data_IF_367684592643
#
_entry.id   IF_367684592643
#
_cell.length_a   1.000
_cell.length_b   1.000
_cell.length_c   1.000
_cell.angle_alpha   90.00
_cell.angle_beta   90.00
_cell.angle_gamma   90.00
#
_symmetry.space_group_name_H-M   'P 1'
#
loop_
_entity.id
_entity.type
_entity.pdbx_description
1 polymer ?
#
# COMPACT_ATOMS: atom_id res chain seq x y z
N UNK A 1 -17.95 -33.73 -13.89
CA UNK A 1 -19.10 -33.57 -12.72
C UNK A 1 -18.24 -33.44 -11.26
N UNK A 2 -16.81 -34.02 -11.26
CA UNK A 2 -16.52 -32.84 -9.84
C UNK A 2 -15.70 -31.52 -10.23
N UNK A 3 -14.98 -30.97 -11.82
CA UNK A 3 -14.71 -29.86 -12.00
C UNK A 3 -15.61 -28.57 -12.36
N UNK A 4 -16.76 -29.16 -12.64
CA UNK A 4 -17.87 -28.49 -12.64
C UNK A 4 -18.59 -27.65 -11.11
N UNK A 5 -18.46 -28.68 -10.38
CA UNK A 5 -18.96 -28.39 -9.12
C UNK A 5 -18.12 -27.65 -8.30
N UNK A 6 -16.96 -27.71 -8.67
CA UNK A 6 -16.01 -26.81 -8.05
C UNK A 6 -15.77 -25.19 -8.55
N UNK A 7 -15.74 -25.01 -9.77
CA UNK A 7 -16.17 -24.20 -10.39
C UNK A 7 -17.58 -22.96 -10.49
N UNK A 8 -18.41 -24.16 -9.98
CA UNK A 8 -19.59 -23.41 -9.94
C UNK A 8 -20.16 -23.26 -8.00
N UNK A 9 -18.85 -24.04 -7.20
CA UNK A 9 -18.99 -23.19 -5.64
C UNK A 9 -18.09 -21.61 -5.59
N UNK A 10 -16.74 -21.94 -6.33
CA UNK A 10 -15.95 -20.90 -6.67
C UNK A 10 -16.96 -19.60 -6.93
N UNK A 11 -17.60 -19.73 -8.11
CA UNK A 11 -18.18 -18.46 -8.32
C UNK A 11 -19.20 -17.88 -7.68
N UNK A 12 -19.96 -19.06 -6.82
CA UNK A 12 -21.61 -18.61 -6.31
C UNK A 12 -20.75 -18.14 -4.98
N UNK A 13 -19.57 -18.68 -3.94
CA UNK A 13 -18.89 -17.54 -3.29
C UNK A 13 -18.04 -16.20 -3.55
N UNK A 14 -17.73 -16.23 -4.48
CA UNK A 14 -17.56 -14.95 -5.41
C UNK A 14 -18.88 -13.54 -5.43
N UNK A 15 -20.04 -14.42 -5.39
CA UNK A 15 -21.42 -13.52 -5.32
C UNK A 15 -22.09 -13.21 -4.50
N UNK A 16 -21.79 -14.02 -3.03
CA UNK A 16 -22.40 -13.75 -1.81
C UNK A 16 -21.47 -13.16 -0.41
N UNK A 17 -21.54 -11.89 -0.30
CA UNK A 17 -20.76 -10.71 0.53
C UNK A 17 -21.26 -11.54 2.16
N UNK A 18 -20.09 -11.30 2.69
CA UNK A 18 -19.78 -11.93 4.60
C UNK A 18 -21.01 -10.37 5.05
N UNK A 19 -22.00 -10.93 6.23
CA UNK A 19 -22.48 -9.83 6.66
C UNK A 19 -21.80 -9.42 7.91
N UNK A 20 -20.31 -10.14 8.07
CA UNK A 20 -19.52 -9.69 9.17
C UNK A 20 -18.61 -8.66 8.41
N UNK A 21 -18.69 -7.55 9.31
CA UNK A 21 -17.32 -6.65 8.67
C UNK A 21 -15.93 -6.84 9.95
N UNK A 22 -14.85 -6.86 9.53
CA UNK A 22 -13.73 -7.29 10.14
C UNK A 22 -12.87 -6.36 10.18
N UNK A 23 -12.71 -5.84 8.52
CA UNK A 23 -11.82 -4.34 8.76
C UNK A 23 -12.44 -2.96 8.30
N UNK A 24 -12.97 -3.06 7.78
CA UNK A 24 -14.19 -1.96 7.25
C UNK A 24 -15.22 -1.42 8.68
N UNK A 25 -15.32 -0.63 8.93
CA UNK A 25 -16.17 -0.06 10.14
C UNK A 25 -16.81 1.45 9.84
N UNK A 26 -18.34 1.25 9.52
CA UNK A 26 -19.02 1.93 8.95
C UNK A 26 -19.55 2.88 9.86
N UNK A 27 -19.24 2.64 11.03
CA UNK A 27 -19.80 3.66 12.18
C UNK A 27 -18.70 4.99 12.85
N UNK A 28 -17.16 4.48 12.43
CA UNK A 28 -16.54 5.32 12.85
C UNK A 28 -16.58 6.76 11.35
N UNK A 29 -16.89 7.77 12.19
CA UNK A 29 -16.85 9.09 11.54
C UNK A 29 -15.78 9.92 10.77
N UNK A 30 -14.88 9.54 11.84
CA UNK A 30 -13.75 10.35 11.30
C UNK A 30 -12.25 9.36 11.23
N UNK A 31 -11.02 10.48 10.48
CA UNK A 31 -9.78 9.90 10.48
C UNK A 31 -9.57 9.14 9.25
N UNK A 32 -8.99 8.49 9.10
CA UNK A 32 -8.63 7.60 7.81
C UNK A 32 -10.34 6.16 7.21
N UNK A 33 -10.49 6.32 8.57
CA UNK A 33 -11.39 5.08 8.28
C UNK A 33 -12.63 5.74 7.60
N UNK A 34 -12.70 6.99 8.28
CA UNK A 34 -13.80 8.06 7.35
C UNK A 34 -13.58 8.69 5.58
N UNK A 35 -11.79 8.50 5.71
CA UNK A 35 -11.81 8.98 4.51
C UNK A 35 -11.41 7.97 3.15
N UNK A 36 -11.90 6.05 3.97
CA UNK A 36 -12.01 5.48 3.03
C UNK A 36 -12.22 5.20 2.03
N UNK A 37 -11.88 5.01 0.80
CA UNK A 37 -12.82 5.38 -0.24
C UNK A 37 -11.94 3.88 -1.80
N UNK A 38 -13.20 3.29 -2.93
CA UNK A 38 -12.24 2.47 -3.80
C UNK A 38 -11.33 3.29 -4.28
N UNK A 39 -11.74 4.53 -4.85
CA UNK A 39 -11.13 6.03 -5.53
C UNK A 39 -9.60 6.11 -4.97
N UNK A 40 -9.76 6.20 -3.49
CA UNK A 40 -8.94 6.94 -2.62
C UNK A 40 -7.72 5.30 -2.57
N UNK A 41 -8.26 4.39 -2.30
CA UNK A 41 -7.09 2.98 -2.18
C UNK A 41 -6.48 3.41 -3.89
N UNK A 42 -7.35 2.98 -4.75
CA UNK A 42 -6.62 2.77 -5.99
C UNK A 42 -5.62 4.05 -5.95
N UNK A 43 -5.46 5.22 -6.29
CA UNK A 43 -4.70 6.53 -6.33
C UNK A 43 -3.66 5.68 -4.97
N UNK A 44 -3.87 5.68 -3.80
CA UNK A 44 -2.55 5.54 -2.84
C UNK A 44 -1.88 4.31 -3.54
N UNK A 45 -2.54 3.15 -3.91
CA UNK A 45 -2.02 1.76 -4.13
C UNK A 45 -1.12 2.08 -5.60
N UNK A 46 -1.69 3.10 -6.29
CA UNK A 46 -1.39 2.45 -8.36
C UNK A 46 -0.33 3.71 -8.34
N UNK A 47 0.42 4.63 -7.33
CA UNK A 47 1.18 5.77 -7.75
C UNK A 47 2.25 6.06 -5.86
N UNK A 48 1.98 4.61 -4.90
CA UNK A 48 2.96 4.51 -4.12
C UNK A 48 4.44 4.88 -4.23
N UNK A 49 4.88 3.99 -5.64
CA UNK A 49 6.37 4.56 -5.87
C UNK A 49 6.80 5.56 -6.30
N UNK A 50 5.71 6.60 -6.72
CA UNK A 50 6.04 8.36 -7.03
C UNK A 50 6.64 8.66 -5.62
N UNK A 51 6.48 8.24 -4.30
CA UNK A 51 7.12 8.88 -3.37
C UNK A 51 8.62 8.55 -3.02
N UNK A 52 9.48 7.45 -3.37
CA UNK A 52 10.53 6.99 -3.03
C UNK A 52 11.46 7.72 -4.64
N UNK A 53 11.28 8.44 -4.97
CA UNK A 53 11.99 9.30 -6.25
C UNK A 53 12.68 8.53 -7.29
N UNK A 54 12.16 7.50 -7.43
CA UNK A 54 12.71 6.37 -8.56
C UNK A 54 12.37 7.11 -9.45
N UNK A 55 11.49 8.11 -10.08
CA UNK A 55 10.92 8.45 -11.38
C UNK A 55 12.30 9.76 -11.48
N UNK A 56 12.39 10.33 -12.97
CA UNK A 56 12.92 11.28 -12.80
C UNK A 56 11.61 12.59 -12.75
N UNK A 57 10.53 12.11 -12.74
CA UNK A 57 9.75 13.44 -12.73
C UNK A 57 8.84 12.65 -12.14
N UNK A 58 7.59 13.37 -11.45
CA UNK A 58 6.73 13.44 -10.46
C UNK A 58 5.32 13.37 -11.45
N UNK A 59 5.56 13.86 -12.73
CA UNK A 59 4.60 14.42 -13.37
C UNK A 59 3.95 13.24 -14.10
N UNK A 60 2.51 13.30 -14.03
CA UNK A 60 1.57 11.89 -14.08
C UNK A 60 1.84 11.86 -15.89
N UNK A 61 1.83 12.73 -16.52
CA UNK A 61 1.88 12.76 -18.36
C UNK A 61 3.16 12.32 -18.45
N UNK A 62 4.41 12.05 -17.85
CA UNK A 62 5.73 11.78 -18.33
C UNK A 62 5.91 10.32 -17.97
N UNK A 63 4.89 9.56 -17.31
CA UNK A 63 4.94 7.96 -17.30
C UNK A 63 4.31 7.61 -19.08
N UNK A 64 5.27 6.44 -19.17
CA UNK A 64 5.23 6.27 -20.61
C UNK A 64 3.90 4.65 -20.22
N UNK A 65 3.14 4.96 -19.43
CA UNK A 65 1.67 3.59 -19.16
C UNK A 65 1.51 2.91 -20.31
N UNK A 66 1.67 3.12 -21.66
CA UNK A 66 1.22 2.41 -22.48
C UNK A 66 2.37 0.82 -22.85
N UNK A 67 3.74 1.27 -23.09
CA UNK A 67 5.29 0.38 -23.16
C UNK A 67 5.38 0.40 -21.91
N UNK A 68 5.07 0.82 -20.75
CA UNK A 68 5.16 -0.31 -19.36
C UNK A 68 3.86 -1.12 -19.32
N UNK A 69 2.61 -0.58 -19.50
CA UNK A 69 1.39 -1.74 -19.54
C UNK A 69 2.11 -3.24 -20.42
N UNK A 70 2.60 -3.10 -21.61
CA UNK A 70 2.70 -3.98 -22.53
C UNK A 70 4.09 -4.57 -22.06
N UNK A 71 4.98 -4.23 -21.50
CA UNK A 71 6.12 -5.02 -20.72
C UNK A 71 5.37 -6.12 -19.96
N UNK A 72 4.50 -5.27 -18.87
CA UNK A 72 4.20 -6.02 -17.51
C UNK A 72 3.36 -6.70 -18.23
N UNK A 73 2.03 -6.82 -18.91
CA UNK A 73 1.29 -7.82 -20.00
C UNK A 73 2.27 -9.11 -20.38
N UNK A 74 3.85 -8.55 -21.14
CA UNK A 74 4.54 -9.55 -21.95
C UNK A 74 4.92 -10.59 -20.37
N UNK A 75 5.48 -9.92 -19.55
CA UNK A 75 5.92 -10.70 -18.34
C UNK A 75 5.13 -11.73 -17.85
N UNK A 76 3.33 -11.60 -17.25
CA UNK A 76 2.46 -11.90 -16.71
C UNK A 76 2.22 -12.82 -17.72
N UNK A 77 2.35 -12.81 -18.94
CA UNK A 77 1.65 -13.49 -19.88
C UNK A 77 3.04 -14.62 -20.48
N UNK A 78 3.93 -14.58 -20.09
CA UNK A 78 4.91 -15.42 -20.44
C UNK A 78 6.35 -15.80 -19.18
N UNK A 79 5.35 -15.97 -18.15
CA UNK A 79 5.64 -16.16 -17.15
C UNK A 79 6.83 -17.39 -16.45
N UNK A 80 6.61 -18.53 -17.30
CA UNK A 80 7.85 -19.67 -17.17
C UNK A 80 8.98 -19.17 -18.18
N UNK A 81 8.80 -18.55 -19.26
CA UNK A 81 9.76 -18.15 -19.89
C UNK A 81 10.82 -17.27 -19.24
N UNK A 82 9.71 -15.86 -18.83
CA UNK A 82 10.89 -14.85 -17.94
C UNK A 82 11.30 -15.44 -16.82
N UNK A 83 10.71 -16.51 -15.96
CA UNK A 83 11.64 -16.81 -14.95
C UNK A 83 12.55 -17.45 -15.15
N UNK A 84 12.50 -18.22 -16.54
CA UNK A 84 13.47 -19.21 -16.92
C UNK A 84 14.57 -18.82 -17.45
N UNK A 85 14.63 -17.13 -17.91
CA UNK A 85 15.39 -16.53 -18.69
C UNK A 85 16.29 -15.69 -17.81
N UNK A 86 15.32 -15.42 -16.27
CA UNK A 86 16.22 -14.78 -15.03
C UNK A 86 16.86 -15.78 -14.47
N UNK A 87 16.52 -16.84 -14.18
CA UNK A 87 17.15 -17.86 -13.58
C UNK A 87 16.14 -18.01 -12.69
N UNK A 88 15.33 -19.58 -12.66
CA UNK A 88 14.58 -20.12 -11.55
C UNK A 88 15.61 -19.86 -10.19
N UNK A 89 16.42 -20.77 -10.06
CA UNK A 89 16.75 -20.52 -8.42
C UNK A 89 17.28 -19.12 -7.62
N UNK A 90 17.31 -18.49 -9.09
CA UNK A 90 17.93 -17.21 -8.20
C UNK A 90 16.52 -16.42 -8.35
N UNK A 91 15.42 -16.56 -8.97
CA UNK A 91 13.69 -16.34 -8.60
C UNK A 91 13.74 -16.93 -7.56
N UNK A 92 13.68 -17.95 -7.18
CA UNK A 92 13.33 -18.44 -5.65
C UNK A 92 13.73 -18.22 -4.90
N UNK A 93 15.66 -17.86 -5.30
CA UNK A 93 15.92 -17.23 -3.74
C UNK A 93 15.46 -15.43 -3.26
N UNK A 94 15.38 -14.84 -4.55
CA UNK A 94 15.15 -13.52 -4.01
C UNK A 94 13.83 -13.13 -3.93
N UNK A 95 12.80 -13.33 -4.50
CA UNK A 95 11.13 -13.01 -4.17
C UNK A 95 10.35 -14.38 -3.65
N UNK A 96 11.06 -15.43 -3.50
CA UNK A 96 9.90 -16.70 -3.33
C UNK A 96 9.77 -16.86 -1.33
N UNK A 97 11.36 -17.40 -1.10
CA UNK A 97 12.18 -17.47 -0.07
C UNK A 97 13.14 -17.12 0.58
N UNK A 98 13.58 -15.40 0.74
CA UNK A 98 14.74 -14.79 1.11
C UNK A 98 14.38 -14.55 2.63
N UNK A 99 15.18 -15.27 3.29
CA UNK A 99 15.04 -14.89 4.68
C UNK A 99 16.46 -14.65 4.98
N UNK A 100 17.13 -13.43 3.98
CA UNK A 100 18.43 -12.70 3.98
C UNK A 100 17.86 -11.34 4.94
N UNK A 101 18.65 -11.00 5.99
CA UNK A 101 18.51 -9.73 7.08
C UNK A 101 19.38 -8.96 5.83
N UNK A 102 20.06 -9.24 4.28
CA UNK A 102 20.76 -8.14 3.71
C UNK A 102 19.54 -7.01 3.14
N UNK A 103 19.71 -5.88 3.33
CA UNK A 103 18.92 -4.94 2.49
C UNK A 103 18.26 -5.18 0.51
N UNK A 104 19.86 -5.49 0.41
CA UNK A 104 19.80 -5.76 -1.10
C UNK A 104 19.52 -6.88 -1.45
N UNK A 105 18.98 -7.86 -0.64
CA UNK A 105 18.55 -9.27 -1.44
C UNK A 105 16.86 -9.22 -0.78
N UNK A 106 16.40 -8.47 0.17
CA UNK A 106 15.03 -8.64 1.22
C UNK A 106 13.79 -8.21 -0.38
N UNK A 107 13.89 -8.66 -1.14
CA UNK A 107 12.31 -8.60 -1.84
C UNK A 107 11.46 -9.24 -1.52
N UNK A 108 11.50 -10.66 -1.20
CA UNK A 108 10.64 -11.20 -0.28
C UNK A 108 9.94 -10.64 1.33
N UNK A 109 10.41 -9.71 1.77
CA UNK A 109 10.04 -9.69 2.90
C UNK A 109 8.36 -8.14 2.53
N UNK A 110 9.17 -7.52 1.98
CA UNK A 110 7.89 -6.23 0.70
C UNK A 110 6.84 -7.32 0.91
N UNK A 111 7.25 -8.03 -0.19
CA UNK A 111 6.41 -9.33 -1.21
C UNK A 111 5.20 -9.79 -0.06
N UNK A 112 5.74 -10.53 1.17
CA UNK A 112 4.74 -10.81 2.11
C UNK A 112 4.03 -9.44 2.91
N UNK A 113 4.74 -8.67 3.35
CA UNK A 113 3.79 -7.68 3.72
C UNK A 113 3.17 -6.73 3.51
N UNK A 114 3.18 -6.60 2.01
CA UNK A 114 3.16 -5.63 1.15
C UNK A 114 1.32 -6.57 0.00
N UNK A 115 1.63 -7.25 -0.33
CA UNK A 115 1.13 -8.43 -1.49
C UNK A 115 0.21 -9.19 -1.34
N UNK A 116 0.80 -10.03 0.26
CA UNK A 116 0.09 -10.98 0.78
C UNK A 116 -0.64 -10.54 1.99
N UNK A 117 -0.06 -9.62 3.00
CA UNK A 117 -1.19 -8.80 4.41
C UNK A 117 -1.93 -8.13 3.92
N UNK A 118 -0.45 -6.68 3.15
CA UNK A 118 -1.96 -5.59 2.88
C UNK A 118 -2.73 -5.74 2.03
N UNK A 119 -2.40 -6.09 0.66
CA UNK A 119 -3.74 -6.85 -0.40
C UNK A 119 -4.44 -7.71 -0.06
N UNK A 120 -4.39 -8.04 0.62
CA UNK A 120 -5.63 -9.44 1.13
C UNK A 120 -6.42 -8.88 2.29
N UNK A 121 -5.92 -7.98 3.14
CA UNK A 121 -6.72 -7.18 4.49
C UNK A 121 -7.52 -5.87 3.15
N UNK A 122 -7.05 -5.68 2.57
CA UNK A 122 -7.56 -4.23 1.67
C UNK A 122 -8.45 -4.64 0.75
N UNK A 123 -8.15 -6.24 0.12
CA UNK A 123 -9.66 -7.12 -0.47
C UNK A 123 -10.88 -7.53 0.51
N UNK A 124 -10.37 -7.47 1.63
CA UNK A 124 -11.56 -7.55 2.56
C UNK A 124 -12.04 -5.99 2.50
N UNK A 125 -11.73 -5.38 3.30
CA UNK A 125 -11.62 -3.89 3.52
C UNK A 125 -12.58 -3.11 2.23
N UNK A 126 -12.14 -3.51 1.17
CA UNK A 126 -13.14 -3.04 0.06
C UNK A 126 -14.30 -3.93 -0.31
N UNK A 127 -14.29 -5.32 -0.13
CA UNK A 127 -15.27 -5.77 -0.25
C UNK A 127 -16.82 -5.71 1.06
N UNK A 128 -15.73 -5.36 2.40
CA UNK A 128 -16.71 -4.37 3.15
C UNK A 128 -17.24 -3.03 2.87
N UNK A 129 -17.06 -2.03 2.24
CA UNK A 129 -17.29 -1.44 2.08
C UNK A 129 -18.06 -1.22 0.41
N UNK A 130 -17.60 -1.98 -0.43
CA UNK A 130 -18.53 -2.26 -1.37
C UNK A 130 -20.14 -2.47 -0.64
N UNK A 131 -20.13 -3.48 0.08
CA UNK A 131 -21.15 -3.83 0.73
C UNK A 131 -22.24 -3.14 1.30
N UNK A 132 -21.42 -2.60 2.62
CA UNK A 132 -22.33 -1.21 3.12
C UNK A 132 -22.66 -0.22 2.27
N UNK A 133 -22.10 -0.57 1.02
CA UNK A 133 -22.97 1.01 0.05
C UNK A 133 -23.75 0.69 -0.64
N UNK A 134 -24.20 -1.09 -0.38
CA UNK A 134 -25.13 -1.68 -1.30
C UNK A 134 -24.65 -2.08 -2.87
N UNK A 135 -23.41 -2.36 -3.11
CA UNK A 135 -22.88 -2.58 -4.31
C UNK A 135 -23.70 -4.21 -4.90
N UNK A 136 -23.91 -4.37 -6.11
CA UNK A 136 -24.77 -5.81 -5.69
C UNK A 136 -23.36 -6.84 -6.05
N UNK A 137 -22.12 -6.63 -6.68
CA UNK A 137 -21.36 -7.87 -6.53
C UNK A 137 -19.47 -7.21 -5.76
N UNK A 138 -20.07 -6.98 -4.28
CA UNK A 138 -19.07 -6.47 -3.75
C UNK A 138 -17.54 -7.24 -3.72
N UNK A 139 -17.97 -8.78 -3.47
CA UNK A 139 -15.77 -9.17 -3.83
C UNK A 139 -15.65 -8.80 -5.19
N UNK A 140 -16.31 -9.16 -6.46
CA UNK A 140 -15.86 -9.04 -7.14
C UNK A 140 -15.37 -7.41 -7.57
N UNK A 141 -15.88 -6.10 -6.88
CA UNK A 141 -15.57 -5.05 -7.26
C UNK A 141 -14.60 -4.74 -6.44
N UNK A 142 -14.11 -5.35 -5.49
CA UNK A 142 -12.92 -5.02 -4.99
C UNK A 142 -11.79 -6.03 -5.50
N UNK A 143 -12.29 -7.38 -5.77
CA UNK A 143 -11.31 -8.19 -6.53
C UNK A 143 -10.52 -7.78 -7.81
N UNK A 144 -11.59 -6.60 -8.48
CA UNK A 144 -11.12 -5.48 -9.88
C UNK A 144 -10.52 -4.49 -9.14
N UNK A 145 -11.21 -3.91 -8.28
CA UNK A 145 -10.22 -2.76 -7.43
C UNK A 145 -8.72 -2.62 -7.10
N UNK A 146 -8.78 -3.87 -6.44
CA UNK A 146 -7.37 -4.33 -5.74
C UNK A 146 -6.35 -4.59 -6.97
N UNK A 147 -7.35 -5.96 -7.76
CA UNK A 147 -6.17 -5.94 -8.72
C UNK A 147 -5.35 -4.87 -10.00
N UNK A 148 -6.82 -4.12 -10.18
CA UNK A 148 -6.64 -2.39 -10.94
C UNK A 148 -5.45 -1.78 -10.13
N UNK A 149 -5.04 -1.35 -9.05
CA UNK A 149 -4.59 -0.66 -8.67
C UNK A 149 -2.82 -1.65 -8.38
N UNK A 150 -2.75 -2.54 -8.17
CA UNK A 150 -1.54 -3.65 -8.20
C UNK A 150 -0.58 -3.23 -9.15
N UNK A 151 -1.93 -3.98 -10.67
CA UNK A 151 -1.16 -3.83 -11.52
C UNK A 151 -0.61 -2.20 -12.52
N UNK A 152 -1.37 -1.43 -11.76
CA UNK A 152 -1.07 0.19 -12.22
C UNK A 152 0.07 0.72 -11.30
N UNK A 153 0.35 0.26 -9.74
CA UNK A 153 1.68 0.19 -9.39
C UNK A 153 2.89 -0.33 -10.54
N UNK A 154 2.54 -2.14 -10.72
CA UNK A 154 3.60 -1.91 -11.55
C UNK A 154 4.13 -1.62 -12.48
N UNK A 155 3.06 -0.54 -13.49
CA UNK A 155 2.95 -0.16 -14.69
C UNK A 155 4.10 1.43 -14.58
N UNK A 156 3.35 1.66 -13.13
CA UNK A 156 4.66 3.26 -12.67
C UNK A 156 5.35 3.09 -12.15
N UNK A 157 5.62 1.79 -11.54
CA UNK A 157 7.17 1.51 -10.85
C UNK A 157 8.08 0.93 -12.11
N UNK A 158 7.73 0.38 -12.66
CA UNK A 158 8.46 0.29 -14.20
C UNK A 158 8.55 1.11 -15.94
N UNK A 159 8.79 2.01 -15.64
CA UNK A 159 8.58 3.01 -16.81
C UNK A 159 9.62 2.36 -18.25
N UNK A 160 9.05 2.04 -18.63
CA UNK A 160 10.04 1.44 -20.04
C UNK A 160 9.68 1.75 -21.16
N UNK A 161 10.62 2.57 -22.47
CA UNK A 161 10.25 2.08 -23.67
C UNK A 161 10.38 0.70 -24.24
N UNK A 162 10.84 0.12 -23.58
CA UNK A 162 11.37 -1.50 -24.36
C UNK A 162 10.80 -2.67 -23.55
N UNK A 163 10.51 -3.77 -24.33
CA UNK A 163 10.22 -5.21 -23.51
C UNK A 163 11.68 -5.26 -22.71
N UNK A 164 11.45 -5.88 -21.50
CA UNK A 164 12.41 -6.52 -20.42
C UNK A 164 11.89 -7.56 -19.75
N UNK A 165 12.86 -8.39 -19.09
CA UNK A 165 12.46 -9.40 -18.29
C UNK A 165 12.45 -8.77 -16.90
N UNK A 166 10.63 -8.91 -16.34
CA UNK A 166 10.48 -8.55 -14.71
C UNK A 166 10.16 -9.22 -14.60
N UNK A 167 10.67 -10.20 -13.34
CA UNK A 167 9.83 -11.35 -12.19
C UNK A 167 9.29 -10.68 -11.33
N UNK A 168 9.25 -9.44 -11.11
CA UNK A 168 8.70 -8.73 -9.66
C UNK A 168 7.14 -9.02 -9.82
N UNK A 169 7.30 -8.32 -10.90
CA UNK A 169 5.29 -8.05 -11.43
C UNK A 169 4.99 -9.68 -11.62
N UNK A 170 5.52 -10.81 -11.85
CA UNK A 170 5.59 -12.45 -11.62
C UNK A 170 4.81 -12.40 -10.16
N UNK A 171 5.75 -12.34 -9.71
CA UNK A 171 5.67 -12.59 -8.21
C UNK A 171 4.48 -11.78 -7.80
N UNK A 172 4.90 -10.60 -7.56
CA UNK A 172 3.84 -10.06 -7.11
C UNK A 172 2.48 -10.28 -7.72
N UNK A 173 2.16 -10.23 -9.04
CA UNK A 173 0.65 -10.46 -9.57
C UNK A 173 0.24 -11.76 -9.61
N UNK A 174 1.09 -12.79 -10.14
CA UNK A 174 0.79 -14.36 -9.95
C UNK A 174 0.69 -14.57 -8.55
N UNK A 175 1.50 -14.68 -7.49
CA UNK A 175 1.83 -15.13 -6.65
C UNK A 175 1.27 -14.51 -5.24
N UNK A 176 1.93 -13.42 -5.16
CA UNK A 176 1.40 -12.87 -3.52
C UNK A 176 0.12 -12.07 -3.93
N UNK A 177 0.00 -11.38 -4.76
CA UNK A 177 -1.57 -10.83 -4.92
C UNK A 177 -2.59 -12.03 -4.59
N UNK A 178 -2.60 -13.02 -5.03
CA UNK A 178 -3.55 -13.88 -5.35
C UNK A 178 -3.50 -15.26 -4.08
N UNK A 179 -2.43 -15.25 -3.11
CA UNK A 179 -2.05 -15.55 -1.92
C UNK A 179 -2.57 -15.08 -1.46
N UNK A 180 -2.31 -13.32 -0.99
CA UNK A 180 -3.23 -13.03 -0.06
C UNK A 180 -4.49 -12.65 -0.22
N UNK A 181 -5.31 -12.56 -1.14
CA UNK A 181 -6.71 -13.04 -1.78
C UNK A 181 -7.23 -14.13 -1.07
N UNK A 182 -6.57 -15.00 -1.77
CA UNK A 182 -6.96 -16.67 -0.93
C UNK A 182 -6.97 -16.56 0.88
N UNK A 183 -6.11 -16.27 1.66
CA UNK A 183 -5.67 -15.92 2.60
C UNK A 183 -6.55 -15.51 3.05
N UNK A 184 -6.90 -14.02 2.80
CA UNK A 184 -7.91 -12.84 3.62
C UNK A 184 -9.52 -13.77 3.13
N UNK A 185 -9.86 -15.03 2.34
CA UNK A 185 -11.01 -15.32 2.41
C UNK A 185 -11.19 -16.29 3.30
N UNK A 186 -10.33 -17.04 4.39
CA UNK A 186 -10.94 -17.65 5.16
C UNK A 186 -11.02 -16.50 6.66
N UNK A 187 -12.12 -17.54 7.25
CA UNK A 187 -13.20 -16.21 8.35
C UNK A 187 -11.96 -15.88 9.74
N UNK A 188 -11.02 -16.86 9.84
CA UNK A 188 -10.15 -17.66 11.26
C UNK A 188 -8.63 -16.55 10.81
N UNK A 189 -8.45 -15.96 9.58
CA UNK A 189 -7.06 -14.96 9.11
C UNK A 189 -7.69 -13.85 9.37
N UNK A 190 -9.09 -13.71 8.82
CA UNK A 190 -9.65 -11.98 8.77
C UNK A 190 -9.79 -11.95 10.50
N UNK A 191 -10.50 -12.81 11.33
CA UNK A 191 -10.51 -12.72 12.81
C UNK A 191 -9.23 -12.81 13.40
N UNK A 192 -8.34 -13.21 13.15
CA UNK A 192 -6.87 -12.76 13.80
C UNK A 192 -6.60 -11.29 13.17
N UNK A 193 -6.52 -11.30 12.30
CA UNK A 193 -5.98 -9.77 11.62
C UNK A 193 -7.22 -8.69 12.06
N UNK A 194 -7.93 -9.02 12.46
CA UNK A 194 -9.11 -7.69 12.92
C UNK A 194 -9.34 -7.70 14.81
N UNK A 195 -8.81 -8.29 15.46
CA UNK A 195 -9.22 -8.61 16.58
C UNK A 195 -8.32 -9.26 17.66
N UNK A 196 -7.31 -10.22 16.63
CA UNK A 196 -6.03 -10.75 17.50
C UNK A 196 -4.68 -10.18 17.23
N UNK A 197 -4.36 -9.41 16.29
CA UNK A 197 -3.28 -8.64 16.01
C UNK A 197 -3.61 -7.98 15.30
N UNK A 198 -4.16 -6.58 15.73
CA UNK A 198 -5.42 -5.48 14.72
C UNK A 198 -4.71 -5.45 14.15
N UNK A 199 -4.95 -5.28 12.72
CA UNK A 199 -4.18 -4.83 11.31
C UNK A 199 -5.16 -3.23 11.08
N UNK A 200 -4.58 -2.46 10.30
CA UNK A 200 -5.11 -1.29 9.75
C UNK A 200 -4.56 -1.05 8.58
N UNK A 201 -5.57 -0.11 7.55
CA UNK A 201 -5.00 0.49 6.78
C UNK A 201 -4.99 1.67 7.28
N UNK A 202 -3.75 2.65 6.83
CA UNK A 202 -3.14 3.91 7.17
C UNK A 202 -2.98 4.32 6.03
N UNK A 203 -3.19 3.90 4.78
CA UNK A 203 -3.24 4.83 3.12
C UNK A 203 -3.47 5.99 4.10
N UNK A 204 -2.43 7.17 3.19
CA UNK A 204 -2.54 8.86 2.69
C UNK A 204 -3.26 9.47 2.38
N UNK A 205 -3.82 10.38 2.52
CA UNK A 205 -4.79 11.39 1.66
C UNK A 205 -4.06 12.01 0.29
N UNK A 206 -4.29 11.18 -0.99
CA UNK A 206 -3.62 11.66 -1.91
C UNK A 206 -4.42 13.15 -2.99
N UNK A 207 -2.78 14.03 -3.19
CA UNK A 207 -3.20 15.46 -3.13
C UNK A 207 -3.19 15.20 -4.95
N UNK A 208 -4.22 16.04 -5.36
CA UNK A 208 -4.00 16.57 -7.01
C UNK A 208 -3.65 17.77 -6.97
N UNK A 209 -2.55 17.90 -7.66
CA UNK A 209 -1.78 19.07 -7.62
C UNK A 209 -2.34 19.30 -9.37
N UNK A 210 -3.06 19.88 -9.95
CA UNK A 210 -3.74 20.09 -11.70
C UNK A 210 -2.48 21.31 -12.05
N UNK A 211 -2.01 21.70 -11.40
CA UNK A 211 -0.47 22.64 -11.69
C UNK A 211 0.33 22.01 -12.43
N UNK A 212 1.23 21.42 -11.50
CA UNK A 212 2.18 20.66 -11.73
C UNK A 212 1.98 19.28 -12.52
N UNK A 213 0.90 18.61 -12.65
CA UNK A 213 0.39 17.64 -13.03
C UNK A 213 1.19 16.89 -12.29
N UNK A 214 0.62 16.24 -10.96
CA UNK A 214 1.36 15.66 -10.16
C UNK A 214 0.47 14.76 -8.84
N UNK A 215 1.17 13.86 -8.46
CA UNK A 215 -0.04 13.09 -7.07
C UNK A 215 0.98 13.51 -6.04
N UNK A 216 0.34 13.75 -5.15
CA UNK A 216 1.12 14.04 -3.96
C UNK A 216 0.79 13.35 -2.76
N UNK A 217 1.48 12.73 -1.95
CA UNK A 217 0.90 11.70 -0.68
C UNK A 217 0.42 11.02 -0.57
N UNK A 218 0.52 10.55 -1.95
CA UNK A 218 -0.21 8.62 -2.25
C UNK A 218 0.94 7.94 -1.85
N UNK A 219 0.21 6.66 -0.24
CA UNK A 219 0.84 5.76 -0.55
C UNK A 219 -0.08 4.64 0.51
N UNK A 220 0.30 3.53 0.49
CA UNK A 220 -0.09 2.58 0.88
C UNK A 220 0.67 2.46 2.03
N UNK A 221 -0.10 2.40 3.22
CA UNK A 221 0.28 2.12 4.77
C UNK A 221 -0.17 1.29 5.14
N UNK A 222 0.56 0.61 6.52
CA UNK A 222 -0.10 -0.99 7.40
C UNK A 222 0.65 -0.37 8.40
N UNK A 223 -0.45 -0.71 9.26
CA UNK A 223 -0.27 -1.05 11.36
C UNK A 223 -0.63 -2.21 11.81
N UNK A 224 0.01 -2.87 12.40
CA UNK A 224 -0.31 -4.33 13.26
C UNK A 224 0.34 -3.76 14.90
N UNK A 225 -0.88 -3.51 15.76
CA UNK A 225 -0.67 -4.02 16.79
C UNK A 225 -0.78 -5.05 17.32
N UNK A 226 0.39 -5.32 19.16
CA UNK A 226 0.69 -6.57 19.41
C UNK A 226 -0.02 -6.39 20.59
N UNK A 227 -1.21 -6.34 21.35
CA UNK A 227 -1.94 -6.11 22.16
C UNK A 227 -0.87 -6.63 23.57
N UNK A 228 -1.29 -8.16 22.78
CA UNK A 228 -0.82 -9.35 24.38
C UNK A 228 0.76 -8.69 24.68
N UNK A 229 1.63 -8.18 24.47
CA UNK A 229 3.14 -7.95 24.68
C UNK A 229 3.35 -6.86 25.82
N UNK A 230 2.37 -6.04 25.56
CA UNK A 230 2.38 -5.06 26.58
C UNK A 230 1.41 -4.66 27.18
N UNK A 231 0.23 -5.49 27.62
CA UNK A 231 -1.07 -5.31 28.26
C UNK A 231 -1.43 -3.65 27.66
N UNK A 232 -2.68 -3.69 28.19
CA UNK A 232 -4.17 -2.68 27.62
C UNK A 232 -3.39 -1.24 27.50
N UNK A 233 -2.35 -0.91 28.12
CA UNK A 233 -2.10 0.46 28.06
C UNK A 233 -1.10 0.83 26.96
N UNK A 234 -0.25 -0.14 26.73
CA UNK A 234 0.95 -0.10 25.95
C UNK A 234 1.05 -1.15 25.01
N UNK A 235 1.24 -0.74 23.51
CA UNK A 235 1.30 -1.89 22.90
C UNK A 235 2.17 -1.57 21.82
N UNK A 236 3.40 -2.28 21.87
CA UNK A 236 3.87 -2.23 20.60
C UNK A 236 3.38 -2.54 19.31
N UNK A 237 3.82 -2.29 18.13
CA UNK A 237 3.54 -2.18 16.81
C UNK A 237 4.40 -2.27 15.82
N UNK A 238 4.40 -2.84 14.69
CA UNK A 238 4.67 -2.57 13.41
C UNK A 238 4.15 -1.61 12.17
N UNK A 239 4.73 -0.96 11.88
CA UNK A 239 4.07 0.15 10.95
C UNK A 239 5.47 -0.21 9.35
N UNK A 240 4.40 -0.80 8.72
CA UNK A 240 4.93 -0.87 7.06
C UNK A 240 4.59 0.11 5.74
N UNK A 241 4.97 0.07 4.21
CA UNK A 241 4.28 0.54 3.38
C UNK A 241 6.38 1.02 2.62
N UNK A 242 6.41 2.21 2.13
CA UNK A 242 7.80 2.71 1.85
C UNK A 242 7.88 2.98 3.18
N UNK A 243 7.72 2.82 4.35
CA UNK A 243 8.43 3.26 5.63
C UNK A 243 8.05 1.60 6.43
N UNK A 244 9.47 1.51 6.94
CA UNK A 244 9.72 -0.08 7.74
C UNK A 244 10.12 0.72 9.22
N UNK A 245 8.89 0.36 9.98
CA UNK A 245 9.01 1.38 11.60
C UNK A 245 8.53 -0.29 12.64
N UNK A 246 9.26 0.20 13.96
CA UNK A 246 8.79 -0.24 14.96
C UNK A 246 8.23 0.70 16.02
N UNK A 247 7.30 0.66 17.42
CA UNK A 247 7.58 1.59 17.92
C UNK A 247 6.59 1.37 19.37
N UNK A 248 6.17 1.88 20.24
CA UNK A 248 5.11 1.97 20.93
C UNK A 248 4.00 2.89 20.96
N UNK A 249 2.57 1.95 21.24
CA UNK A 249 1.45 3.05 21.02
C UNK A 249 0.94 3.18 22.57
N UNK A 250 0.42 4.20 23.15
CA UNK A 250 -0.36 3.94 24.32
C UNK A 250 -1.30 4.55 24.58
N UNK A 251 -2.29 3.84 24.76
CA UNK A 251 -3.75 3.90 24.83
C UNK A 251 -4.32 5.00 25.72
N UNK A 252 -4.97 5.75 25.44
CA UNK A 252 -5.62 6.78 26.22
C UNK A 252 -6.89 6.37 26.54
N UNK A 253 -7.52 7.10 27.56
CA UNK A 253 -8.71 6.89 27.49
C UNK A 253 -10.01 7.54 26.28
N UNK A 254 -11.15 6.77 25.89
CA UNK A 254 -11.68 7.09 25.32
C UNK A 254 -11.70 6.50 23.91
N UNK A 255 -10.45 5.26 24.06
CA UNK A 255 -10.17 4.71 22.28
C UNK A 255 -9.46 5.48 21.36
N UNK A 256 -8.62 6.34 22.47
CA UNK A 256 -7.58 7.13 21.47
C UNK A 256 -5.91 6.75 22.01
N UNK A 257 -5.53 6.76 21.07
CA UNK A 257 -4.27 6.40 20.66
C UNK A 257 -3.00 7.29 20.60
N UNK A 258 -1.80 7.21 21.15
CA UNK A 258 -0.47 8.30 20.62
C UNK A 258 0.44 7.28 20.54
N UNK A 259 0.99 6.76 19.17
CA UNK A 259 2.21 5.79 18.79
C UNK A 259 3.38 6.75 18.46
N UNK A 260 4.60 6.42 18.70
CA UNK A 260 6.12 6.56 18.22
C UNK A 260 6.90 5.70 17.97
N UNK A 261 7.06 5.96 16.65
CA UNK A 261 7.76 4.87 16.13
C UNK A 261 9.17 5.57 16.19
N UNK A 262 9.94 4.24 15.68
CA UNK A 262 11.68 4.29 14.77
C UNK A 262 11.59 3.68 13.84
N UNK A 263 12.28 3.97 12.79
CA UNK A 263 12.17 2.60 11.51
C UNK A 263 12.95 3.61 10.69
N UNK A 264 13.19 2.99 9.37
CA UNK A 264 13.55 3.40 8.15
C UNK A 264 12.70 3.83 7.16
N UNK A 265 12.82 4.54 5.74
CA UNK A 265 12.00 4.78 4.72
C UNK A 265 12.78 4.72 3.33
N UNK A 266 12.27 4.47 2.54
CA UNK A 266 12.75 3.77 1.38
C UNK A 266 12.92 5.44 0.46
N UNK A 267 13.97 6.36 0.66
CA UNK A 267 13.67 7.34 -0.31
C UNK A 267 14.25 7.29 -1.76
N UNK A 268 15.10 6.39 -1.99
CA UNK A 268 15.48 6.18 -3.41
C UNK A 268 15.69 4.96 -4.07
N UNK A 269 15.18 4.25 -4.92
CA UNK A 269 15.03 3.02 -5.31
C UNK A 269 16.18 3.16 -6.40
N UNK A 270 17.58 2.67 -6.50
CA UNK A 270 18.36 2.16 -8.12
C UNK A 270 17.91 1.22 -8.91
N UNK A 271 17.69 1.97 -9.92
CA UNK A 271 18.01 0.72 -11.30
C UNK A 271 19.08 -0.01 -11.54
N UNK A 272 19.73 -0.75 -11.66
CA UNK A 272 20.74 -1.12 -11.92
C UNK A 272 20.75 -2.16 -12.79
N UNK A 273 20.97 -2.21 -13.98
CA UNK A 273 21.28 -3.11 -15.10
C UNK A 273 22.00 -3.98 -14.53
N UNK A 274 21.63 -5.39 -14.75
CA UNK A 274 22.78 -6.08 -14.40
C UNK A 274 22.97 -7.07 -15.83
N UNK A 275 24.76 -6.95 -16.54
CA UNK A 275 24.89 -7.76 -17.49
C UNK A 275 25.41 -9.22 -16.92
N UNK A 276 24.73 -10.03 -16.60
CA UNK A 276 25.20 -11.35 -16.18
C UNK A 276 25.42 -12.24 -17.80
N UNK A 277 26.16 -13.14 -17.68
CA UNK A 277 26.67 -13.93 -18.58
C UNK A 277 25.66 -14.46 -18.77
N UNK A 278 24.10 -14.90 -18.98
CA UNK A 278 23.21 -15.77 -19.22
C UNK A 278 21.86 -14.09 -19.58
N UNK A 279 22.21 -13.08 -19.50
CA UNK A 279 21.26 -11.89 -19.39
C UNK A 279 21.88 -10.21 -19.97
N UNK A 280 21.05 -10.23 -21.26
CA UNK A 280 20.99 -8.50 -21.74
C UNK A 280 19.50 -8.58 -21.10
N UNK A 281 19.61 -7.16 -20.20
CA UNK A 281 18.42 -6.51 -20.29
C UNK A 281 17.83 -6.56 -18.70
N UNK A 282 18.15 -7.61 -17.28
CA UNK A 282 17.72 -7.77 -16.55
C UNK A 282 17.84 -6.49 -15.98
N UNK A 283 16.88 -5.84 -14.86
CA UNK A 283 16.89 -4.74 -13.91
C UNK A 283 16.70 -5.24 -12.55
N UNK A 284 17.56 -4.92 -11.56
CA UNK A 284 17.65 -4.75 -10.37
C UNK A 284 17.35 -3.60 -9.82
N UNK A 285 16.48 -3.67 -8.65
CA UNK A 285 15.62 -2.36 -7.72
C UNK A 285 16.71 -2.36 -6.38
N UNK A 286 17.73 -1.73 -6.12
CA UNK A 286 18.13 -1.11 -4.92
C UNK A 286 18.01 0.10 -4.11
N UNK A 287 17.06 -0.47 -2.67
CA UNK A 287 16.28 0.65 -2.06
C UNK A 287 17.69 1.60 -1.32
N UNK A 288 17.96 2.65 -1.29
CA UNK A 288 18.64 3.76 -0.65
C UNK A 288 17.64 4.11 0.21
N UNK A 289 18.25 3.72 2.04
CA UNK A 289 16.92 3.80 3.25
C UNK A 289 17.74 5.04 3.96
N UNK A 290 16.33 5.89 4.42
CA UNK A 290 17.16 6.66 5.68
C UNK A 290 16.45 6.41 7.14
N UNK A 291 16.94 6.54 8.01
CA UNK A 291 16.42 6.93 8.89
C UNK A 291 14.49 8.12 9.23
N UNK A 292 13.94 7.12 9.36
CA UNK A 292 12.44 7.88 10.27
C UNK A 292 11.79 7.64 11.39
N UNK A 293 11.68 8.79 11.78
CA UNK A 293 11.02 8.81 12.96
C UNK A 293 9.57 9.58 12.97
N UNK A 294 8.16 8.85 13.52
CA UNK A 294 6.96 9.46 13.34
C UNK A 294 5.99 9.41 14.71
N UNK A 295 5.49 10.23 14.12
CA UNK A 295 4.15 10.43 15.70
C UNK A 295 2.65 10.11 15.04
N UNK A 296 1.84 9.19 16.01
CA UNK A 296 0.42 8.81 14.89
C UNK A 296 -0.64 9.28 15.89
N UNK A 297 -1.61 9.63 15.94
CA UNK A 297 -2.67 10.26 17.01
C UNK A 297 -3.80 9.35 16.35
N UNK A 298 -4.24 8.44 16.58
CA UNK A 298 -5.23 7.82 15.98
C UNK A 298 -6.82 7.94 17.11
N UNK A 299 -7.69 7.52 17.08
CA UNK A 299 -9.13 6.95 17.38
C UNK A 299 -9.61 5.58 17.26
N UNK A 300 -9.97 4.57 17.66
CA UNK A 300 -10.87 3.16 17.87
C UNK A 300 -10.18 2.77 16.14
N UNK A 301 -8.56 2.92 16.22
CA UNK A 301 -7.78 2.30 15.09
C UNK A 301 -7.79 3.08 13.64
N UNK A 302 -8.50 4.19 13.38
CA UNK A 302 -8.45 4.92 12.37
C UNK A 302 -7.84 6.32 12.58
N UNK A 303 -6.88 6.40 11.83
CA UNK A 303 -5.58 7.87 11.97
C UNK A 303 -6.06 8.87 11.77
N UNK A 304 -5.77 9.69 13.08
CA UNK A 304 -6.40 11.15 12.56
C UNK A 304 -5.22 12.22 12.22
N UNK A 305 -3.53 11.69 12.55
CA UNK A 305 -3.13 12.69 12.61
C UNK A 305 -1.63 11.70 12.28
N UNK A 306 -1.14 11.91 11.27
CA UNK A 306 0.94 11.53 11.23
C UNK A 306 1.51 12.39 11.35
N UNK A 307 2.76 12.67 11.86
CA UNK A 307 3.45 13.49 11.41
C UNK A 307 5.10 12.65 11.77
N UNK A 308 5.68 12.62 10.05
CA UNK A 308 6.89 11.80 9.80
C UNK A 308 8.21 12.74 9.78
N UNK A 309 9.27 12.30 10.21
CA UNK A 309 10.68 13.05 9.79
C UNK A 309 11.26 12.03 9.22
N UNK A 310 12.07 12.37 8.28
CA UNK A 310 13.06 11.26 7.63
C UNK A 310 14.45 12.00 7.15
N UNK A 311 15.63 11.04 7.24
CA UNK A 311 17.14 11.54 7.05
C UNK A 311 17.80 10.40 7.17
N UNK A 312 19.47 11.08 7.37
CA UNK A 312 20.08 12.57 6.74
C UNK A 312 20.19 12.39 5.61
N UNK A 313 20.15 11.63 4.91
CA UNK A 313 21.00 11.74 3.01
C UNK A 313 19.54 13.00 2.56
N UNK A 314 18.06 12.43 3.13
CA UNK A 314 16.84 13.52 2.38
C UNK A 314 15.97 13.84 3.36
N UNK A 315 16.38 14.80 3.66
CA UNK A 315 15.37 15.48 5.08
C UNK A 315 14.06 15.41 4.69
N UNK A 316 13.06 14.94 5.16
CA UNK A 316 12.02 15.55 4.99
C UNK A 316 10.86 15.74 6.40
N UNK A 317 9.52 16.43 6.36
CA UNK A 317 9.07 16.67 7.01
C UNK A 317 7.40 16.11 6.61
N UNK A 318 6.72 15.45 7.29
CA UNK A 318 5.40 14.81 6.91
C UNK A 318 4.19 15.12 7.42
N UNK A 319 3.45 15.93 7.21
CA UNK A 319 2.19 16.23 8.40
C UNK A 319 1.17 15.72 7.50
N UNK A 320 -0.20 14.71 8.10
CA UNK A 320 -1.01 14.91 7.60
C UNK A 320 -2.35 14.83 8.78
N UNK A 321 -3.11 15.47 8.45
CA UNK A 321 -4.70 15.48 9.65
C UNK A 321 -5.68 15.32 8.64
N UNK A 322 -6.29 14.20 8.74
CA UNK A 322 -7.74 13.81 8.21
C UNK A 322 -8.76 14.25 8.28
N UNK A 323 -9.58 14.17 7.26
CA UNK A 323 -11.04 14.96 7.65
C UNK A 323 -11.75 14.53 9.03
N UNK A 324 -12.73 15.20 9.45
CA UNK A 324 -13.45 15.09 10.15
C UNK A 324 -12.56 15.66 12.33
N UNK A 325 -11.37 15.55 11.88
CA UNK A 325 -10.41 16.17 12.89
C UNK A 325 -10.88 17.40 13.73
N UNK A 326 -10.63 18.00 12.63
CA UNK A 326 -11.03 20.12 12.88
C UNK A 326 -12.26 20.25 12.31
N UNK A 327 -12.86 20.70 13.47
CA UNK A 327 -14.66 20.79 13.07
C UNK A 327 -14.85 22.25 12.86
N UNK A 328 -15.11 23.26 11.70
CA UNK A 328 -15.37 24.80 11.69
C UNK A 328 -17.19 24.53 11.22
N UNK A 329 -17.94 24.18 12.39
CA UNK A 329 -19.26 23.97 12.05
C UNK A 329 -19.60 22.92 11.13
N UNK A 330 -20.46 23.14 10.15
CA UNK A 330 -20.81 22.03 9.26
C UNK A 330 -19.28 21.37 8.27
N UNK A 331 -17.99 22.20 7.88
CA UNK A 331 -17.01 22.37 7.27
C UNK A 331 -15.90 20.99 8.03
N UNK A 332 -15.46 20.25 7.60
CA UNK A 332 -14.12 19.61 8.27
C UNK A 332 -13.50 19.08 7.33
N UNK A 333 -12.14 19.79 6.96
CA UNK A 333 -11.28 20.26 6.23
C UNK A 333 -10.11 18.50 7.01
N UNK A 334 -9.10 17.85 5.72
CA UNK A 334 -8.38 17.63 6.40
C UNK A 334 -7.11 18.59 5.55
N UNK A 335 -6.07 18.28 6.01
CA UNK A 335 -4.90 18.98 6.08
C UNK A 335 -3.21 18.19 5.62
N UNK A 336 -2.72 18.39 4.51
CA UNK A 336 -1.52 18.00 4.34
C UNK A 336 -0.24 19.10 4.63
N UNK A 337 0.68 18.64 4.56
CA UNK A 337 2.28 19.66 4.63
C UNK A 337 3.01 18.76 4.58
N UNK A 338 4.16 19.14 3.50
CA UNK A 338 5.18 18.61 3.55
C UNK A 338 6.17 19.65 3.49
N UNK A 339 7.29 19.63 3.60
CA UNK A 339 8.84 20.54 3.64
C UNK A 339 10.17 19.48 3.79
N UNK A 340 11.37 19.23 2.54
CA UNK A 340 11.70 18.87 2.47
C UNK A 340 12.45 18.77 0.81
N UNK A 341 14.38 18.09 1.27
CA UNK A 341 14.64 17.70 0.12
C UNK A 341 14.00 16.54 -1.31
N UNK A 342 13.33 15.80 -0.74
CA UNK A 342 12.33 14.82 -1.90
C UNK A 342 10.90 15.50 -2.27
N UNK A 343 10.09 16.18 -1.05
CA UNK A 343 8.61 16.49 -1.78
C UNK A 343 9.08 18.37 -2.08
N UNK A 344 9.74 19.59 -1.95
CA UNK A 344 9.76 20.24 -1.75
C UNK A 344 9.17 20.86 -0.88
N UNK A 345 7.76 22.41 -0.62
CA UNK A 345 7.21 22.89 -0.07
C UNK A 345 5.62 22.28 -0.66
N UNK A 346 4.94 21.52 0.08
CA UNK A 346 3.90 21.43 -0.34
C UNK A 346 2.72 21.26 0.84
N UNK A 347 1.73 22.16 0.30
CA UNK A 347 0.24 22.18 1.09
C UNK A 347 -1.05 21.25 0.24
N UNK A 348 -2.06 20.58 1.05
CA UNK A 348 -3.03 20.18 0.63
C UNK A 348 -4.03 20.33 1.70
N UNK A 349 -5.44 19.94 0.87
CA UNK A 349 -6.39 20.23 1.50
C UNK A 349 -7.85 19.15 0.73
N UNK A 350 -7.94 18.51 1.83
CA UNK A 350 -9.13 17.65 1.39
C UNK A 350 -10.43 17.69 2.71
N UNK A 351 -11.73 16.98 1.54
CA UNK A 351 -12.56 17.30 1.91
C UNK A 351 -13.69 15.70 2.53
N UNK A 352 -14.00 15.74 3.87
CA UNK A 352 -14.63 14.38 3.87
C UNK A 352 -15.23 13.67 2.78
N UNK A 353 -16.23 14.20 1.55
CA UNK A 353 -16.94 13.62 0.95
C UNK A 353 -16.44 13.70 -0.95
N UNK A 354 -14.84 13.63 -0.60
CA UNK A 354 -14.32 13.50 -2.08
C UNK A 354 -12.95 12.49 -1.65
N UNK A 355 -12.95 11.41 -1.96
CA UNK A 355 -11.68 10.88 -1.96
C UNK A 355 -10.02 11.14 -2.18
N UNK A 356 -10.09 12.55 -2.70
CA UNK A 356 -8.65 13.20 -2.89
C UNK A 356 -9.05 14.13 -2.21
N UNK A 357 -7.70 14.94 -1.90
CA UNK A 357 -7.81 16.33 -1.90
C UNK A 357 -6.84 16.92 -2.87
N UNK A 358 -6.67 18.48 -2.64
CA UNK A 358 -6.28 19.68 -3.76
C UNK A 358 -4.66 19.48 -3.15
N UNK A 359 -3.42 19.56 -4.12
CA UNK A 359 -2.47 19.85 -3.67
C UNK A 359 -1.46 21.28 -4.09
N UNK A 360 -0.89 21.52 -3.94
CA UNK A 360 0.22 22.50 -4.31
C UNK A 360 1.45 22.66 -3.51
N UNK A 361 2.61 22.24 -5.00
CA UNK A 361 3.80 22.76 -4.13
C UNK A 361 4.11 24.17 -4.79
N UNK A 362 5.20 24.96 -3.70
CA UNK A 362 5.61 26.41 -3.34
C UNK A 362 6.80 26.32 -4.06
#
# INVERSE_FOLDING_TARGET
MKTLTLKLLIFTSLLFGSNDYYFYNPHINNGSENFFHPINTALNGSFDILRNGSLKSNNLMDIPYGSSADNIWWNITHPVENVKKFGVDEFVELEIFNLSFDPSKGHFLPNIANHVLGNGMLYVKMEEWYDHHNFHHPRLMSLGTTTFYQVMNEVVEHPSGRLYVNVDSISDLLIFNPLGILLFSFKDVKYFFSKTVPMQDWSLQPMVNLQAQTLENTGQNYIIHFPFLGGDKLQPFVYWGIHGMAGLTYKMKSEKYISVGLGRVVNRIRSEIRETDFLENTIFFTPDMDGSLSLFYSKENSLLMSAMVTGPRYYNIQINVFPNVIKLGKFSPGFYFAFGESEGLVLGLSVKNIPFGFGKEY
#
